data_IF_103440602725
#
_entry.id   IF_103440602725
#
_cell.length_a   1.000
_cell.length_b   1.000
_cell.length_c   1.000
_cell.angle_alpha   90.00
_cell.angle_beta   90.00
_cell.angle_gamma   90.00
#
_symmetry.space_group_name_H-M   'P 1'
#
loop_
_entity.id
_entity.type
_entity.pdbx_description
1 polymer ?
#
# COMPACT_ATOMS: atom_id res chain seq x y z
N UNK A 1 9.92 25.15 -9.21
CA UNK A 1 10.51 23.76 -8.35
C UNK A 1 9.78 23.86 -6.50
N UNK A 2 9.77 23.40 -6.11
CA UNK A 2 9.96 23.11 -4.68
C UNK A 2 10.69 21.52 -4.84
N UNK A 3 11.60 21.53 -4.44
CA UNK A 3 12.42 20.18 -4.57
C UNK A 3 12.13 19.27 -3.28
N UNK A 4 11.75 18.21 -3.42
CA UNK A 4 11.65 17.72 -1.90
C UNK A 4 12.21 18.20 -0.75
N UNK A 5 12.90 18.52 -0.77
CA UNK A 5 13.84 19.38 0.12
C UNK A 5 13.17 20.68 1.15
N UNK A 6 12.86 21.34 0.01
CA UNK A 6 12.08 22.59 -0.35
C UNK A 6 10.10 22.71 0.44
N UNK A 7 10.00 21.11 0.19
CA UNK A 7 8.45 21.20 0.47
C UNK A 7 8.13 21.71 2.06
N UNK A 8 7.24 22.29 2.35
CA UNK A 8 6.48 23.18 3.47
C UNK A 8 5.90 22.04 4.80
N UNK A 9 5.32 20.93 3.66
CA UNK A 9 4.10 20.26 4.21
C UNK A 9 4.05 19.33 3.63
N UNK A 10 3.52 17.76 4.08
CA UNK A 10 2.98 16.53 3.35
C UNK A 10 1.75 16.58 3.58
N UNK A 11 0.54 16.12 2.79
CA UNK A 11 -0.56 15.39 3.14
C UNK A 11 -0.34 13.99 3.25
N UNK A 12 -0.86 12.88 4.51
CA UNK A 12 -0.93 11.60 4.20
C UNK A 12 -1.97 11.17 3.51
N UNK A 13 -1.29 10.19 2.38
CA UNK A 13 -2.39 9.62 0.99
C UNK A 13 -2.53 7.98 1.34
N UNK A 14 -3.36 7.22 1.08
CA UNK A 14 -3.45 5.84 1.29
C UNK A 14 -2.43 5.58 -0.31
N UNK A 15 -1.55 4.91 -0.50
CA UNK A 15 -1.34 4.53 -2.03
C UNK A 15 -1.14 3.04 -2.36
N UNK A 16 -0.16 2.74 -3.32
CA UNK A 16 0.14 1.50 -3.44
C UNK A 16 -0.83 0.85 -4.97
N UNK A 17 0.66 0.31 -5.81
CA UNK A 17 -0.92 0.03 -6.86
C UNK A 17 -2.09 -1.35 -7.05
N UNK A 18 -1.73 -1.86 -5.73
CA UNK A 18 -2.44 -3.22 -5.40
C UNK A 18 -3.89 -2.74 -4.21
N UNK A 19 -3.08 -1.82 -3.39
CA UNK A 19 -4.05 -1.01 -2.67
C UNK A 19 -4.95 -0.40 -3.60
N UNK A 20 -4.76 0.20 -4.75
CA UNK A 20 -5.79 1.24 -5.78
C UNK A 20 -6.93 0.49 -6.03
N UNK A 21 -6.13 -0.66 -6.93
CA UNK A 21 -6.60 -2.01 -7.55
C UNK A 21 -7.74 -2.07 -6.44
N UNK A 22 -7.43 -2.91 -5.28
CA UNK A 22 -8.35 -3.62 -4.78
C UNK A 22 -9.71 -2.90 -4.42
N UNK A 23 -9.28 -1.11 -3.69
CA UNK A 23 -10.05 0.10 -3.60
C UNK A 23 -11.06 0.10 -4.77
N UNK A 24 -10.53 0.32 -5.79
CA UNK A 24 -11.26 0.51 -7.19
C UNK A 24 -12.23 -0.79 -7.16
N UNK A 25 -12.28 -2.07 -7.24
CA UNK A 25 -12.67 -3.16 -7.09
C UNK A 25 -14.09 -3.10 -6.07
N UNK A 26 -13.79 -3.06 -5.28
CA UNK A 26 -15.02 -2.25 -3.91
C UNK A 26 -16.07 -1.76 -4.64
N UNK A 27 -15.28 0.17 -5.07
CA UNK A 27 -16.05 0.79 -5.74
C UNK A 27 -17.05 0.45 -6.43
N UNK A 28 -16.66 -0.86 -7.73
CA UNK A 28 -17.65 -1.04 -8.41
C UNK A 28 -18.31 -1.94 -8.50
N UNK A 29 -18.35 -2.49 -7.27
CA UNK A 29 -19.46 -3.61 -6.17
C UNK A 29 -19.13 -5.18 -6.67
N UNK A 30 -17.71 -5.40 -6.68
CA UNK A 30 -16.65 -6.61 -6.39
C UNK A 30 -16.50 -6.46 -4.78
N UNK A 31 -16.24 -7.75 -4.84
CA UNK A 31 -15.21 -8.06 -3.43
C UNK A 31 -13.86 -7.95 -4.00
N UNK A 32 -12.81 -7.24 -3.18
CA UNK A 32 -11.14 -7.66 -3.20
C UNK A 32 -10.93 -7.75 -1.79
N UNK A 33 -10.25 -8.65 -1.70
CA UNK A 33 -8.79 -9.11 -0.26
C UNK A 33 -7.46 -8.17 -0.81
N UNK A 34 -6.91 -7.41 0.13
CA UNK A 34 -5.65 -7.25 -0.14
C UNK A 34 -4.21 -7.90 0.74
N UNK A 35 -3.84 -8.80 0.18
CA UNK A 35 -2.16 -9.64 0.35
C UNK A 35 -1.29 -8.51 0.48
N UNK A 36 -0.62 -8.12 2.05
CA UNK A 36 0.56 -7.72 1.75
C UNK A 36 1.08 -6.91 3.61
N UNK A 37 2.20 -6.71 3.41
CA UNK A 37 2.10 -6.38 5.00
C UNK A 37 2.87 -5.03 5.34
N UNK A 38 2.64 -4.80 6.50
CA UNK A 38 2.50 -3.02 6.98
C UNK A 38 3.14 -3.49 8.23
N UNK A 39 4.05 -2.02 8.97
CA UNK A 39 4.61 -1.64 9.89
C UNK A 39 3.46 -1.98 10.95
N UNK A 40 3.72 -2.63 12.12
CA UNK A 40 3.08 -1.85 13.38
C UNK A 40 3.38 -0.34 13.95
N UNK A 41 2.96 0.29 12.98
CA UNK A 41 2.83 2.03 12.89
C UNK A 41 1.65 2.67 12.87
N UNK A 42 2.01 4.14 12.78
CA UNK A 42 0.50 4.75 12.57
C UNK A 42 0.58 5.24 11.09
N UNK A 43 1.17 4.72 10.02
CA UNK A 43 1.18 4.61 8.84
C UNK A 43 0.40 2.95 8.35
N UNK A 44 1.29 1.78 9.26
CA UNK A 44 -0.08 1.01 8.74
C UNK A 44 -1.28 1.12 9.34
N UNK A 45 -1.65 1.47 10.59
CA UNK A 45 -2.77 1.67 11.21
C UNK A 45 -3.78 2.40 9.62
N UNK A 46 -3.57 3.62 9.99
CA UNK A 46 -3.95 4.61 8.38
C UNK A 46 -4.38 3.84 7.59
N UNK A 47 -3.41 2.90 6.72
CA UNK A 47 -3.43 2.59 5.41
C UNK A 47 -4.56 1.40 5.92
N UNK A 48 -4.75 0.11 6.86
CA UNK A 48 -6.13 -0.73 7.37
C UNK A 48 -6.99 0.19 7.51
N UNK A 49 -6.80 1.05 8.08
CA UNK A 49 -8.41 1.72 8.14
C UNK A 49 -9.45 2.20 7.03
N UNK A 50 -8.51 2.41 6.15
CA UNK A 50 -9.15 3.40 4.97
C UNK A 50 -9.36 2.69 4.11
N UNK A 51 -8.83 1.28 4.09
CA UNK A 51 -9.10 -0.13 3.18
C UNK A 51 -10.34 -0.68 3.82
N UNK A 52 -10.60 -0.67 5.41
CA UNK A 52 -12.04 -0.71 5.77
C UNK A 52 -13.23 -0.23 5.75
N UNK A 53 -12.46 1.01 5.34
CA UNK A 53 -13.47 2.22 5.17
C UNK A 53 -14.29 2.56 4.01
N UNK A 54 -13.75 1.47 3.13
CA UNK A 54 -13.39 1.41 1.67
C UNK A 54 -14.45 -0.39 0.85
N UNK A 55 -14.00 -1.02 2.40
CA UNK A 55 -14.88 -2.25 2.31
C UNK A 55 -13.68 -3.43 1.38
N UNK A 56 -12.78 -2.80 1.50
CA UNK A 56 -11.86 -4.13 1.12
C UNK A 56 -11.12 -4.78 2.57
N UNK A 57 -11.21 -6.11 1.94
CA UNK A 57 -11.34 -6.86 3.11
C UNK A 57 -9.97 -7.10 3.62
N UNK A 58 -9.27 -7.03 4.70
CA UNK A 58 -8.13 -6.65 5.26
C UNK A 58 -7.44 -7.74 6.15
N UNK A 59 -8.46 -8.88 6.03
CA UNK A 59 -7.95 -10.19 6.81
C UNK A 59 -6.73 -10.75 6.68
N UNK A 60 -5.52 -10.61 5.59
CA UNK A 60 -4.11 -11.29 5.37
C UNK A 60 -3.71 -10.10 4.73
N UNK A 61 -3.82 -8.64 5.54
CA UNK A 61 -3.09 -7.60 6.09
C UNK A 61 -2.04 -8.24 7.25
N UNK A 62 -0.57 -8.35 6.90
CA UNK A 62 -0.03 -8.40 8.34
C UNK A 62 0.61 -7.27 8.74
N UNK A 63 1.20 -7.45 10.09
CA UNK A 63 1.60 -6.40 10.64
C UNK A 63 3.17 -6.90 11.18
N UNK A 64 4.26 -5.83 11.40
CA UNK A 64 5.52 -6.18 11.50
C UNK A 64 6.14 -5.15 12.61
N UNK A 65 6.95 -5.46 13.59
CA UNK A 65 8.20 -4.52 14.16
C UNK A 65 9.38 -4.49 13.85
N UNK A 66 9.62 -5.03 13.13
CA UNK A 66 11.08 -5.65 12.30
C UNK A 66 11.41 -4.48 11.28
N UNK A 67 10.29 -3.88 10.62
CA UNK A 67 10.04 -2.76 9.72
C UNK A 67 8.89 -1.77 9.67
N UNK A 68 9.36 -0.76 9.44
CA UNK A 68 8.44 0.37 9.32
C UNK A 68 7.47 0.31 7.94
N UNK A 69 6.31 0.42 7.47
CA UNK A 69 5.10 1.00 6.67
C UNK A 69 6.46 1.72 5.67
N UNK A 70 6.08 1.44 4.13
CA UNK A 70 6.62 1.84 2.85
C UNK A 70 5.82 3.56 3.04
N UNK A 71 6.47 4.14 3.06
CA UNK A 71 6.59 5.74 2.33
C UNK A 71 7.21 6.26 1.47
N UNK A 72 6.06 6.82 0.33
CA UNK A 72 6.41 7.74 -1.01
C UNK A 72 6.35 9.22 -0.98
N UNK A 73 7.21 10.07 -0.79
CA UNK A 73 7.14 11.42 -0.57
C UNK A 73 7.12 11.98 -2.16
N UNK A 74 6.21 12.34 -2.61
CA UNK A 74 5.71 13.15 -3.94
C UNK A 74 5.91 14.88 -3.56
N UNK A 75 6.65 15.20 -4.81
CA UNK A 75 6.70 16.74 -4.96
C UNK A 75 6.20 16.85 -6.48
N UNK A 76 5.52 18.22 -6.84
CA UNK A 76 4.67 18.20 -8.16
C UNK A 76 6.06 19.22 -8.57
N UNK A 77 6.23 19.50 -9.72
CA UNK A 77 7.12 20.84 -10.60
C UNK A 77 5.75 21.17 -11.28
N UNK A 78 6.75 22.45 -11.76
CA UNK A 78 5.24 23.47 -12.78
C UNK A 78 5.08 23.47 -13.80
N UNK A 79 5.74 22.49 -14.15
CA UNK A 79 5.27 21.69 -15.63
C UNK A 79 4.25 20.64 -15.75
N UNK A 80 3.89 19.86 -13.98
CA UNK A 80 3.16 18.77 -13.51
C UNK A 80 4.26 17.65 -13.39
N UNK A 81 5.23 17.52 -14.15
CA UNK A 81 5.65 16.07 -13.56
C UNK A 81 5.90 15.89 -11.78
N UNK A 82 5.91 14.46 -11.78
CA UNK A 82 6.31 14.05 -10.64
C UNK A 82 7.55 13.83 -9.83
N UNK A 83 8.21 13.92 -8.70
CA UNK A 83 9.48 12.96 -8.47
C UNK A 83 9.24 12.53 -7.39
N UNK A 84 9.53 11.55 -7.00
CA UNK A 84 9.24 11.03 -6.10
C UNK A 84 10.21 10.08 -4.86
N UNK A 85 10.43 10.31 -4.03
CA UNK A 85 11.49 9.67 -2.95
C UNK A 85 10.76 8.62 -2.06
N UNK A 86 11.27 7.46 -2.52
CA UNK A 86 10.84 5.78 -1.69
C UNK A 86 11.93 5.52 -0.39
N UNK A 87 11.32 5.56 0.84
CA UNK A 87 11.42 4.39 2.04
C UNK A 87 11.17 3.85 1.94
N UNK A 88 11.92 2.89 1.62
CA UNK A 88 11.76 1.20 1.26
C UNK A 88 13.24 0.73 1.47
N UNK A 89 13.75 0.59 2.61
CA UNK A 89 15.24 0.04 2.84
C UNK A 89 15.59 -0.88 4.65
N UNK A 90 15.22 -1.78 4.81
CA UNK A 90 13.35 -2.27 4.31
C UNK A 90 12.66 -1.93 4.96
N UNK A 91 11.61 -1.92 4.12
CA UNK A 91 10.04 -1.76 4.72
C UNK A 91 9.10 -2.83 4.76
N UNK A 92 7.83 -2.74 5.71
CA UNK A 92 7.47 -4.08 6.29
C UNK A 92 6.91 -4.87 5.00
N UNK A 93 6.46 -4.67 3.70
CA UNK A 93 6.05 -4.82 2.55
C UNK A 93 6.96 -6.11 1.61
N UNK A 94 8.18 -5.73 2.04
CA UNK A 94 9.58 -6.47 1.70
C UNK A 94 9.49 -7.27 2.95
N UNK A 95 9.63 -7.73 3.92
CA UNK A 95 9.92 -8.38 4.50
C UNK A 95 8.32 -9.70 4.63
N UNK A 96 7.60 -9.65 3.42
CA UNK A 96 6.41 -10.11 3.24
C UNK A 96 7.10 -11.57 2.90
N UNK A 97 6.96 -13.12 3.00
CA UNK A 97 7.32 -14.00 2.68
C UNK A 97 5.81 -15.13 2.22
N UNK A 98 6.79 -16.02 1.51
CA UNK A 98 6.25 -16.78 0.56
C UNK A 98 5.42 -18.01 1.58
N UNK A 99 5.49 -18.36 2.71
CA UNK A 99 4.75 -19.20 3.43
C UNK A 99 4.29 -18.74 4.39
N UNK A 100 3.80 -17.43 4.10
CA UNK A 100 2.62 -16.19 4.30
C UNK A 100 1.29 -16.67 3.39
N UNK A 101 1.17 -17.07 2.28
CA UNK A 101 0.72 -16.88 1.11
C UNK A 101 0.01 -18.93 1.06
N UNK A 102 0.48 -19.44 2.00
CA UNK A 102 0.54 -21.01 2.04
C UNK A 102 -0.98 -20.67 2.53
N UNK A 103 -0.97 -19.74 3.66
CA UNK A 103 -1.94 -19.43 4.79
C UNK A 103 -3.62 -18.88 3.93
N UNK A 104 -3.32 -18.67 2.30
CA UNK A 104 -4.62 -17.76 1.65
C UNK A 104 -5.50 -18.93 1.54
N UNK A 105 -6.61 -19.59 1.62
CA UNK A 105 -7.63 -20.23 0.97
C UNK A 105 -7.80 -20.06 -0.71
N UNK A 106 -7.47 -19.96 -1.72
CA UNK A 106 -8.12 -19.55 -2.99
C UNK A 106 -9.13 -20.37 -3.65
N UNK A 107 -10.48 -19.48 -4.26
CA UNK A 107 -11.24 -20.60 -5.09
C UNK A 107 -11.72 -20.66 -6.15
N UNK A 108 -12.17 -21.53 -6.51
CA UNK A 108 -12.70 -21.53 -7.92
C UNK A 108 -13.12 -20.12 -8.77
N UNK A 109 -12.42 -19.22 -9.36
CA UNK A 109 -12.56 -18.07 -9.87
C UNK A 109 -12.43 -16.65 -9.43
N UNK A 110 -11.38 -17.07 -8.09
CA UNK A 110 -10.62 -16.05 -8.11
C UNK A 110 -9.49 -15.93 -8.76
N UNK A 111 -9.06 -14.26 -8.89
CA UNK A 111 -7.87 -13.74 -9.63
C UNK A 111 -7.61 -12.79 -8.74
N UNK A 112 -6.05 -13.56 -9.08
CA UNK A 112 -4.69 -12.71 -8.14
C UNK A 112 -4.40 -11.52 -8.88
N UNK A 113 -4.65 -10.41 -8.76
CA UNK A 113 -3.44 -9.10 -9.16
C UNK A 113 -2.36 -8.99 -8.47
N UNK A 114 -1.05 -8.79 -8.94
CA UNK A 114 0.06 -8.41 -8.73
C UNK A 114 0.65 -7.05 -9.67
N UNK A 115 1.53 -6.36 -8.78
CA UNK A 115 2.03 -5.16 -9.67
C UNK A 115 3.65 -5.20 -9.38
N UNK A 116 4.20 -4.46 -10.25
CA UNK A 116 5.69 -4.66 -9.71
C UNK A 116 6.57 -3.39 -9.67
N UNK A 117 7.46 -3.05 -8.78
CA UNK A 117 7.74 -1.61 -8.64
C UNK A 117 9.20 -1.87 -9.67
N UNK A 118 8.99 -1.10 -10.64
CA UNK A 118 10.21 -0.71 -11.56
C UNK A 118 11.65 -0.21 -10.88
#
# INVERSE_FOLDING_TARGET
>A
ETPLKDVTGFEPQVGGAPCNVAAAVQKLGGNSHLITQVGEDAFGDKIIETLQAVEVDTSHILTTKEANTALAFVSLSNDGERDFSFYRKPSADMLYEAENIDTIELQQGDLVHFCSVA
#
